data_IF_052126899450
#
_entry.id   IF_052126899450
#
_cell.length_a   1.000
_cell.length_b   1.000
_cell.length_c   1.000
_cell.angle_alpha   90.00
_cell.angle_beta   90.00
_cell.angle_gamma   90.00
#
_symmetry.space_group_name_H-M   'P 1'
#
loop_
_entity.id
_entity.type
_entity.pdbx_description
1 polymer ?
#
# COMPACT_ATOMS: atom_id res chain seq x y z
N UNK A 1 16.24 27.42 13.09
CA UNK A 1 16.52 26.94 11.89
C UNK A 1 15.57 26.70 10.43
N UNK A 2 15.99 27.97 10.03
CA UNK A 2 14.85 28.29 8.70
C UNK A 2 15.66 27.79 7.27
N UNK A 3 14.81 26.72 7.03
CA UNK A 3 14.81 26.93 5.03
C UNK A 3 13.37 26.95 4.55
N UNK A 4 13.49 28.12 4.11
CA UNK A 4 12.57 28.36 2.99
C UNK A 4 13.17 27.89 1.32
N UNK A 5 12.75 27.44 0.78
CA UNK A 5 12.74 27.15 -0.70
C UNK A 5 11.08 26.91 -1.51
N UNK A 6 10.25 27.49 -1.68
CA UNK A 6 10.40 27.93 -3.05
C UNK A 6 9.89 26.57 -4.05
N UNK A 7 8.03 26.55 -3.92
CA UNK A 7 7.54 26.06 -4.94
C UNK A 7 6.62 26.78 -5.77
N UNK A 8 8.21 26.98 -7.28
CA UNK A 8 8.09 27.28 -8.19
C UNK A 8 6.95 27.08 -9.21
N UNK A 9 5.73 28.17 -9.28
CA UNK A 9 4.21 28.16 -10.63
C UNK A 9 4.74 27.49 -11.80
N UNK A 10 3.51 26.77 -11.96
CA UNK A 10 3.09 26.62 -13.32
C UNK A 10 1.57 27.33 -13.33
N UNK A 11 1.55 28.16 -14.18
CA UNK A 11 0.53 28.69 -14.72
C UNK A 11 -0.56 28.00 -15.75
N UNK A 12 -1.95 28.23 -15.59
CA UNK A 12 -2.87 27.55 -16.37
C UNK A 12 -3.23 29.42 -17.46
N UNK A 13 -2.66 29.14 -18.29
CA UNK A 13 -3.24 30.27 -19.55
C UNK A 13 -4.43 30.12 -20.33
N UNK A 14 -5.70 30.38 -19.72
CA UNK A 14 -6.42 30.43 -20.84
C UNK A 14 -6.64 31.64 -21.70
N UNK A 15 -6.84 31.61 -23.30
CA UNK A 15 -6.86 32.70 -24.09
C UNK A 15 -8.62 33.27 -24.04
N UNK A 16 -8.89 34.51 -23.50
CA UNK A 16 -10.03 34.59 -23.53
C UNK A 16 -9.91 34.67 -24.95
N UNK A 17 -10.76 34.44 -26.00
CA UNK A 17 -11.59 35.33 -27.42
C UNK A 17 -12.69 36.27 -27.10
N UNK A 18 -12.37 37.49 -27.13
CA UNK A 18 -13.73 38.36 -27.31
C UNK A 18 -12.60 39.61 -28.66
N UNK A 19 -13.59 39.08 -29.49
CA UNK A 19 -13.77 40.16 -30.90
C UNK A 19 -14.83 40.20 -31.42
N UNK A 20 -15.11 41.70 -31.58
CA UNK A 20 -16.36 42.38 -31.80
C UNK A 20 -17.09 42.11 -33.24
N UNK A 21 -18.22 42.26 -33.32
CA UNK A 21 -18.57 42.33 -34.86
C UNK A 21 -18.70 43.80 -35.72
N UNK A 22 -18.93 43.45 -36.57
CA UNK A 22 -19.01 44.64 -37.75
C UNK A 22 -18.41 45.96 -38.12
N UNK A 23 -17.98 46.45 -39.21
CA UNK A 23 -18.68 46.76 -40.53
C UNK A 23 -18.08 47.14 -41.75
N UNK A 24 -18.46 46.84 -42.58
CA UNK A 24 -18.55 47.58 -43.85
C UNK A 24 -18.77 46.93 -45.40
N UNK A 25 -20.03 46.94 -46.12
CA UNK A 25 -19.91 46.62 -47.90
C UNK A 25 -19.15 47.31 -48.66
N UNK A 26 -18.38 46.60 -48.91
CA UNK A 26 -18.15 47.48 -51.15
C UNK A 26 -18.49 46.50 -51.76
N UNK A 27 -19.13 46.87 -53.18
CA UNK A 27 -19.43 45.90 -53.92
C UNK A 27 -18.69 45.49 -55.09
N UNK A 28 -18.56 45.04 -55.90
CA UNK A 28 -17.85 44.91 -57.30
C UNK A 28 -16.99 45.15 -58.04
N UNK A 29 -16.10 44.59 -59.09
CA UNK A 29 -17.03 43.87 -59.96
C UNK A 29 -16.93 42.62 -60.58
N UNK A 30 -17.77 42.28 -61.39
CA UNK A 30 -18.32 40.34 -62.08
C UNK A 30 -16.63 40.20 -62.77
N UNK A 31 -15.65 39.20 -62.73
CA UNK A 31 -14.32 39.19 -63.20
C UNK A 31 -14.71 37.58 -63.26
N UNK A 32 -14.13 37.24 -65.05
CA UNK A 32 -14.57 35.97 -65.33
C UNK A 32 -13.94 34.65 -64.06
N UNK A 33 -15.16 34.18 -63.86
CA UNK A 33 -15.08 32.75 -62.52
C UNK A 33 -14.08 31.96 -63.58
N UNK A 34 -12.65 31.62 -62.34
CA UNK A 34 -11.96 30.80 -62.45
C UNK A 34 -12.68 29.42 -61.66
N UNK A 35 -11.96 28.46 -62.43
CA UNK A 35 -12.35 27.06 -61.82
C UNK A 35 -12.91 27.22 -59.87
N UNK A 36 -13.46 26.74 -59.68
CA UNK A 36 -14.13 26.76 -58.13
C UNK A 36 -12.87 25.97 -57.03
N UNK A 37 -12.52 26.46 -56.44
CA UNK A 37 -11.35 25.85 -55.19
C UNK A 37 -12.45 24.34 -54.88
N UNK A 38 -12.03 23.65 -55.42
CA UNK A 38 -12.84 21.99 -54.62
C UNK A 38 -13.13 22.56 -53.04
N UNK A 39 -14.76 22.32 -52.88
CA UNK A 39 -15.02 22.13 -51.72
C UNK A 39 -14.21 21.48 -50.87
N UNK A 40 -13.57 22.36 -49.35
CA UNK A 40 -13.51 20.98 -48.46
C UNK A 40 -14.20 19.89 -47.92
N UNK A 41 -13.56 18.90 -48.21
CA UNK A 41 -13.99 17.79 -48.23
C UNK A 41 -14.96 17.83 -46.63
N UNK A 42 -16.46 17.37 -47.05
CA UNK A 42 -17.15 17.53 -45.84
C UNK A 42 -16.76 16.22 -44.98
N UNK A 43 -16.13 16.35 -43.36
CA UNK A 43 -16.13 15.16 -43.00
C UNK A 43 -17.01 13.90 -42.93
N UNK A 44 -16.59 13.11 -43.44
CA UNK A 44 -16.67 11.74 -43.80
C UNK A 44 -17.57 11.47 -42.33
N UNK A 45 -19.16 11.61 -42.37
CA UNK A 45 -19.34 11.24 -40.62
C UNK A 45 -20.01 9.84 -40.81
N UNK A 46 -18.89 9.00 -39.45
CA UNK A 46 -18.40 7.88 -39.27
C UNK A 46 -20.44 7.27 -39.11
N UNK A 47 -20.25 5.84 -39.97
CA UNK A 47 -21.56 5.67 -40.32
C UNK A 47 -22.23 4.67 -38.69
N UNK A 48 -23.51 4.82 -38.63
CA UNK A 48 -23.35 4.20 -37.09
C UNK A 48 -23.14 3.18 -36.95
N UNK A 49 -23.08 2.24 -38.04
CA UNK A 49 -22.44 0.81 -38.06
C UNK A 49 -20.73 0.92 -37.83
N UNK A 50 -20.03 1.70 -38.03
CA UNK A 50 -18.46 1.87 -37.63
C UNK A 50 -18.31 2.03 -35.83
N UNK A 51 -19.26 3.05 -35.36
CA UNK A 51 -19.59 3.22 -34.19
C UNK A 51 -20.06 2.36 -33.67
N UNK A 52 -20.66 1.25 -34.11
CA UNK A 52 -21.33 0.55 -33.18
C UNK A 52 -20.05 -0.46 -33.14
N UNK A 53 -19.38 -0.77 -34.24
CA UNK A 53 -18.62 -1.81 -34.33
C UNK A 53 -17.23 -1.70 -32.96
N UNK A 54 -17.10 -0.09 -33.07
CA UNK A 54 -15.66 0.39 -32.49
C UNK A 54 -15.97 0.40 -31.06
N UNK A 55 -17.50 0.50 -30.58
CA UNK A 55 -17.84 0.33 -28.98
C UNK A 55 -18.02 -0.83 -29.05
N UNK A 56 -18.32 -1.95 -29.40
CA UNK A 56 -17.94 -3.31 -29.20
C UNK A 56 -16.94 -3.61 -28.99
N UNK A 57 -16.19 -3.53 -29.77
CA UNK A 57 -14.59 -3.68 -29.52
C UNK A 57 -13.84 -3.29 -28.36
N UNK A 58 -14.54 -2.13 -28.26
CA UNK A 58 -14.09 -1.55 -26.47
C UNK A 58 -14.51 -1.92 -25.42
N UNK A 59 -15.65 -2.51 -25.24
CA UNK A 59 -16.62 -3.14 -24.30
C UNK A 59 -16.08 -4.77 -24.07
N UNK A 60 -15.47 -5.23 -25.51
CA UNK A 60 -15.06 -6.30 -25.59
C UNK A 60 -13.56 -6.29 -24.48
N UNK A 61 -12.81 -4.73 -24.98
CA UNK A 61 -11.51 -4.86 -24.23
C UNK A 61 -11.39 -4.73 -22.78
N UNK A 62 -12.21 -3.73 -22.30
CA UNK A 62 -12.51 -3.27 -21.28
C UNK A 62 -12.75 -4.78 -20.40
N UNK A 63 -13.83 -5.36 -20.83
CA UNK A 63 -14.28 -6.50 -19.77
C UNK A 63 -13.55 -7.41 -19.78
N UNK A 64 -12.73 -8.13 -20.74
CA UNK A 64 -11.40 -9.40 -20.87
C UNK A 64 -10.16 -8.26 -19.69
N UNK A 65 -9.72 -6.83 -19.76
CA UNK A 65 -9.10 -6.14 -18.96
C UNK A 65 -9.36 -6.18 -17.42
N UNK A 66 -11.14 -6.42 -16.92
CA UNK A 66 -11.48 -6.19 -15.66
C UNK A 66 -11.61 -7.85 -15.46
N UNK A 67 -12.04 -8.84 -15.76
CA UNK A 67 -11.61 -10.20 -15.59
C UNK A 67 -10.47 -10.64 -15.27
N UNK A 68 -9.23 -9.85 -16.59
CA UNK A 68 -7.90 -10.08 -15.42
C UNK A 68 -7.35 -9.96 -14.71
N UNK A 69 -8.24 -8.08 -14.39
CA UNK A 69 -8.18 -7.33 -12.58
C UNK A 69 -8.41 -8.81 -11.83
N UNK A 70 -9.78 -8.85 -11.93
CA UNK A 70 -10.51 -10.06 -10.96
C UNK A 70 -10.05 -11.20 -10.74
N UNK A 71 -9.36 -11.88 -11.76
CA UNK A 71 -8.25 -12.72 -11.31
C UNK A 71 -7.09 -12.78 -10.64
N UNK A 72 -6.74 -11.62 -11.20
CA UNK A 72 -5.02 -11.09 -10.28
C UNK A 72 -5.49 -10.75 -8.81
N UNK A 73 -6.71 -10.74 -8.97
CA UNK A 73 -7.52 -9.72 -7.06
C UNK A 73 -7.50 -11.00 -6.58
N UNK A 74 -8.50 -11.90 -6.63
CA UNK A 74 -8.28 -13.35 -6.57
C UNK A 74 -7.38 -13.97 -6.22
N UNK A 75 -6.38 -14.29 -6.97
CA UNK A 75 -5.06 -14.78 -6.94
C UNK A 75 -3.97 -14.12 -5.44
N UNK A 76 -3.79 -12.76 -5.81
CA UNK A 76 -3.31 -12.05 -4.69
C UNK A 76 -4.07 -12.47 -3.28
N UNK A 77 -5.43 -12.28 -3.17
CA UNK A 77 -6.06 -12.65 -1.90
C UNK A 77 -6.03 -13.80 -1.21
N UNK A 78 -5.59 -14.71 -2.33
CA UNK A 78 -5.57 -16.72 -1.47
C UNK A 78 -4.03 -16.51 -1.66
N UNK A 79 -3.28 -16.23 -1.73
CA UNK A 79 -1.59 -15.74 -1.60
C UNK A 79 -1.91 -15.60 -0.13
N UNK A 80 -2.62 -13.86 -0.13
CA UNK A 80 -2.27 -13.55 1.20
C UNK A 80 -2.74 -14.46 2.31
N UNK A 81 -4.15 -14.81 2.36
CA UNK A 81 -4.70 -15.82 3.27
C UNK A 81 -3.86 -17.41 3.51
N UNK A 82 -3.03 -17.27 2.29
CA UNK A 82 -1.85 -18.37 2.50
C UNK A 82 -0.43 -18.17 4.31
N UNK A 83 -0.48 -16.59 3.33
CA UNK A 83 0.70 -16.31 4.08
C UNK A 83 0.30 -15.72 5.36
N UNK A 84 -1.20 -15.17 5.81
CA UNK A 84 -1.39 -15.00 7.23
C UNK A 84 -1.36 -16.72 7.77
N UNK A 85 -2.11 -17.55 6.94
CA UNK A 85 -2.86 -18.66 7.99
C UNK A 85 -0.94 -19.32 8.04
N UNK A 86 -0.12 -19.38 7.37
CA UNK A 86 1.22 -19.88 7.34
C UNK A 86 1.71 -19.19 8.87
N UNK A 87 1.90 -17.62 8.89
CA UNK A 87 2.56 -16.34 9.87
C UNK A 87 1.94 -16.89 11.27
N UNK A 88 0.23 -17.19 11.28
CA UNK A 88 -0.42 -17.58 12.64
C UNK A 88 0.63 -18.88 13.18
N UNK A 89 0.40 -19.84 12.46
CA UNK A 89 1.13 -20.98 12.71
C UNK A 89 2.80 -20.64 13.54
N UNK A 90 3.45 -19.89 12.83
CA UNK A 90 4.69 -20.02 12.80
C UNK A 90 4.71 -18.73 14.56
N UNK A 91 3.97 -17.92 14.72
CA UNK A 91 3.74 -17.22 15.66
C UNK A 91 3.17 -18.49 16.81
N UNK A 92 2.30 -19.23 17.13
CA UNK A 92 1.64 -19.88 17.60
C UNK A 92 2.88 -20.67 18.53
N UNK A 93 3.79 -21.66 17.07
CA UNK A 93 5.08 -22.06 17.56
C UNK A 93 5.97 -21.77 18.52
N UNK A 94 6.17 -19.90 17.89
CA UNK A 94 6.92 -19.31 18.68
C UNK A 94 6.32 -18.93 20.72
N UNK A 95 5.23 -18.72 20.46
CA UNK A 95 4.73 -18.41 21.68
C UNK A 95 4.96 -20.02 22.96
N UNK A 96 4.68 -21.21 22.45
CA UNK A 96 4.32 -21.98 22.59
C UNK A 96 6.06 -22.27 23.14
N UNK A 97 6.79 -22.31 22.42
CA UNK A 97 8.85 -21.99 22.73
C UNK A 97 8.69 -21.00 23.71
N UNK A 98 8.55 -19.74 23.97
CA UNK A 98 8.79 -18.77 25.04
C UNK A 98 7.50 -19.19 25.92
N UNK A 99 6.96 -19.19 26.44
CA UNK A 99 6.10 -20.30 27.65
C UNK A 99 6.91 -21.31 27.98
N UNK A 100 7.48 -22.43 26.69
CA UNK A 100 8.26 -23.34 27.84
C UNK A 100 9.34 -23.18 28.41
N UNK A 101 10.34 -22.10 27.90
CA UNK A 101 11.21 -21.54 27.96
C UNK A 101 11.14 -20.55 29.42
N UNK A 102 9.83 -20.28 29.51
CA UNK A 102 9.82 -19.12 31.21
C UNK A 102 9.65 -20.32 31.89
N UNK A 103 9.04 -21.54 31.44
CA UNK A 103 8.29 -22.15 32.70
C UNK A 103 9.63 -22.97 33.10
N UNK A 104 10.69 -23.44 32.29
CA UNK A 104 12.05 -23.61 32.74
C UNK A 104 12.68 -22.95 33.54
N UNK A 105 12.56 -21.94 33.33
CA UNK A 105 13.75 -20.12 33.79
C UNK A 105 12.94 -20.49 35.32
N UNK A 106 10.99 -20.58 35.16
CA UNK A 106 10.77 -20.14 36.55
C UNK A 106 10.92 -22.17 37.52
N UNK A 107 10.87 -22.69 37.03
CA UNK A 107 11.20 -24.28 37.78
C UNK A 107 12.74 -24.04 38.43
N UNK A 108 13.74 -23.73 37.20
CA UNK A 108 14.94 -23.57 38.15
C UNK A 108 15.60 -22.78 38.94
N UNK A 109 14.32 -21.23 38.70
CA UNK A 109 14.72 -20.83 39.52
C UNK A 109 14.44 -20.95 41.37
N UNK A 110 13.00 -21.41 41.28
CA UNK A 110 12.23 -22.06 42.45
C UNK A 110 13.49 -23.39 43.07
N UNK A 111 13.52 -24.13 42.00
CA UNK A 111 14.80 -25.25 42.72
C UNK A 111 15.98 -24.41 43.29
N UNK A 112 16.83 -23.79 42.59
CA UNK A 112 17.93 -22.59 43.53
C UNK A 112 17.22 -22.16 44.73
N UNK A 113 16.26 -21.48 44.51
CA UNK A 113 15.85 -20.87 45.79
C UNK A 113 15.50 -21.94 47.11
N UNK A 114 14.94 -23.49 46.48
CA UNK A 114 14.88 -24.24 47.52
C UNK A 114 16.37 -24.88 48.30
N UNK A 115 17.56 -24.65 47.15
CA UNK A 115 18.48 -24.84 48.00
C UNK A 115 18.94 -24.10 48.96
N UNK A 116 19.07 -23.12 48.60
CA UNK A 116 19.45 -21.97 48.94
C UNK A 116 18.94 -21.70 50.91
N UNK A 117 17.57 -21.88 50.80
CA UNK A 117 16.66 -22.03 51.75
C UNK A 117 16.99 -23.40 52.67
N UNK A 118 17.34 -24.36 52.04
CA UNK A 118 17.94 -25.64 52.43
C UNK A 118 19.33 -25.43 53.46
N UNK A 119 20.22 -24.72 52.44
CA UNK A 119 21.49 -24.47 52.84
C UNK A 119 21.65 -23.61 54.03
N UNK A 120 20.99 -22.16 53.94
CA UNK A 120 21.02 -21.64 55.19
C UNK A 120 20.18 -22.35 56.35
N UNK A 121 19.18 -23.31 56.23
CA UNK A 121 18.56 -23.60 57.18
C UNK A 121 20.04 -24.30 57.81
N UNK A 122 20.44 -25.58 57.50
CA UNK A 122 21.80 -26.10 57.45
C UNK A 122 22.54 -25.28 58.22
N UNK A 123 23.33 -24.34 57.83
CA UNK A 123 24.24 -23.40 58.37
C UNK A 123 23.80 -22.57 59.76
N UNK A 124 22.28 -22.55 59.68
CA UNK A 124 21.88 -22.07 60.86
C UNK A 124 21.54 -22.84 62.02
N UNK A 125 21.09 -24.24 61.57
CA UNK A 125 21.38 -25.23 62.87
C UNK A 125 22.98 -25.42 63.45
N UNK A 126 23.80 -25.84 62.35
CA UNK A 126 25.17 -25.69 62.78
C UNK A 126 25.85 -24.63 63.61
N UNK A 127 25.01 -23.94 63.40
CA UNK A 127 25.81 -22.47 64.42
C UNK A 127 24.89 -22.15 65.56
N UNK A 128 23.64 -23.03 65.77
CA UNK A 128 22.92 -23.61 67.00
C UNK A 128 23.47 -23.92 67.80
N UNK A 129 24.23 -25.17 67.17
CA UNK A 129 24.73 -26.19 67.42
C UNK A 129 26.52 -25.80 68.22
N UNK A 130 26.58 -24.92 68.04
CA UNK A 130 27.96 -24.30 68.61
C UNK A 130 28.85 -24.17 67.15
N UNK A 131 29.12 -24.75 66.25
CA UNK A 131 29.85 -23.79 65.31
C UNK A 131 30.09 -22.51 64.36
N UNK A 132 30.77 -21.85 65.54
CA UNK A 132 30.76 -20.78 64.83
C UNK A 132 31.34 -20.14 63.53
N UNK A 133 31.97 -21.29 62.65
CA UNK A 133 32.42 -20.97 61.23
C UNK A 133 31.01 -20.60 60.71
N UNK A 134 30.20 -20.95 60.78
CA UNK A 134 28.60 -21.36 60.05
C UNK A 134 28.01 -20.56 60.07
N UNK A 135 28.22 -19.35 61.23
CA UNK A 135 27.25 -18.44 61.47
C UNK A 135 26.73 -17.39 61.24
N UNK A 136 25.73 -16.82 60.43
CA UNK A 136 25.57 -15.65 59.32
C UNK A 136 26.86 -14.93 59.62
N UNK A 137 27.68 -13.91 58.79
CA UNK A 137 28.37 -13.45 58.66
C UNK A 137 27.46 -12.03 59.00
N UNK A 138 27.62 -10.83 59.92
CA UNK A 138 27.02 -9.82 60.03
C UNK A 138 27.46 -8.67 59.15
#
# INVERSE_FOLDING_TARGET
>A
MTIRFAAMLLAVALPSLAVAGAETIRAAPVTAAPLAPAAPATPESETPDETTARLNATIQTKAAAAEARDRARDAAYAADVAAYEARKKAQAAEQDRLEAEYQARAAAEDAAYAQEIAAWKARVKACKAGDKTQCAQK
#
